data_IF_144116599199
#
_entry.id   IF_144116599199
#
_cell.length_a   1.000
_cell.length_b   1.000
_cell.length_c   1.000
_cell.angle_alpha   90.00
_cell.angle_beta   90.00
_cell.angle_gamma   90.00
#
_symmetry.space_group_name_H-M   'P 1'
#
loop_
_entity.id
_entity.type
_entity.pdbx_description
1 polymer ?
#
# COMPACT_ATOMS: atom_id res chain seq x y z
N UNK A 1 -1.18 60.88 -48.18
CA UNK A 1 -1.00 60.61 -46.80
C UNK A 1 -1.34 59.23 -46.48
N UNK A 2 -0.70 58.27 -46.27
CA UNK A 2 -0.76 57.03 -46.74
C UNK A 2 -0.03 56.61 -45.12
N UNK A 3 -0.29 56.12 -43.99
CA UNK A 3 0.30 55.98 -42.80
C UNK A 3 0.15 54.67 -42.92
N UNK A 4 1.05 53.85 -43.30
CA UNK A 4 1.54 52.53 -43.12
C UNK A 4 1.37 51.82 -41.54
N UNK A 5 0.89 51.30 -41.11
CA UNK A 5 0.53 50.86 -39.68
C UNK A 5 0.88 49.12 -39.25
N UNK A 6 2.60 49.21 -39.57
CA UNK A 6 3.10 47.88 -39.64
C UNK A 6 2.87 47.90 -37.99
N UNK A 7 2.45 46.65 -37.81
CA UNK A 7 2.00 45.77 -36.24
C UNK A 7 3.81 44.92 -36.25
N UNK A 8 3.97 45.28 -34.56
CA UNK A 8 5.40 44.58 -34.55
C UNK A 8 4.98 42.84 -34.79
N UNK A 9 5.98 42.34 -35.37
CA UNK A 9 6.01 40.96 -35.57
C UNK A 9 6.76 40.08 -34.63
N UNK A 10 5.39 39.72 -33.25
CA UNK A 10 6.46 38.94 -32.77
C UNK A 10 6.59 37.60 -32.81
N UNK A 11 8.59 37.59 -32.39
CA UNK A 11 9.19 36.18 -32.99
C UNK A 11 8.74 35.30 -31.90
N UNK A 12 7.74 34.49 -31.91
CA UNK A 12 7.76 33.31 -30.82
C UNK A 12 8.85 32.34 -30.78
N UNK A 13 9.74 32.63 -29.83
CA UNK A 13 10.90 31.77 -29.72
C UNK A 13 10.40 30.50 -29.28
N UNK A 14 10.67 29.14 -29.90
CA UNK A 14 10.14 28.15 -30.14
C UNK A 14 10.90 27.53 -28.81
N UNK A 15 12.46 27.84 -28.32
CA UNK A 15 12.92 27.03 -27.21
C UNK A 15 12.01 27.67 -25.95
N UNK A 16 11.74 29.39 -25.81
CA UNK A 16 11.22 29.37 -24.88
C UNK A 16 9.54 28.95 -24.37
N UNK A 17 8.84 28.42 -25.60
CA UNK A 17 7.61 28.23 -25.17
C UNK A 17 7.67 26.45 -24.68
N UNK A 18 8.39 25.58 -25.43
CA UNK A 18 9.33 23.96 -25.20
C UNK A 18 9.38 24.27 -23.51
N UNK A 19 10.74 25.59 -22.79
CA UNK A 19 10.69 25.52 -21.34
C UNK A 19 9.72 25.59 -20.33
N UNK A 20 8.49 26.48 -21.49
CA UNK A 20 7.11 27.01 -19.97
C UNK A 20 6.72 25.52 -20.59
N UNK A 21 6.27 25.16 -21.12
CA UNK A 21 5.87 23.51 -21.40
C UNK A 21 6.21 22.47 -20.16
N UNK A 22 7.69 22.57 -20.00
CA UNK A 22 7.86 21.52 -19.24
C UNK A 22 8.49 22.00 -17.90
N UNK A 23 8.30 22.80 -17.47
CA UNK A 23 7.77 23.91 -16.14
C UNK A 23 6.65 23.41 -15.96
N UNK A 24 5.31 23.25 -17.06
CA UNK A 24 3.87 23.42 -16.00
C UNK A 24 3.84 21.84 -16.27
N UNK A 25 4.56 20.44 -17.12
CA UNK A 25 4.14 19.14 -16.81
C UNK A 25 5.11 18.90 -14.86
N UNK A 26 5.99 19.07 -14.80
CA UNK A 26 6.36 19.14 -13.98
C UNK A 26 5.73 19.85 -12.63
N UNK A 27 5.49 20.73 -12.90
CA UNK A 27 4.51 21.61 -11.63
C UNK A 27 2.96 20.84 -11.45
N UNK A 28 2.22 20.25 -12.52
CA UNK A 28 1.53 19.33 -12.80
C UNK A 28 1.69 18.14 -11.78
N UNK A 29 2.99 16.99 -12.25
CA UNK A 29 3.07 15.96 -11.54
C UNK A 29 3.58 16.34 -10.27
N UNK A 30 4.37 17.81 -9.78
CA UNK A 30 4.43 17.66 -8.54
C UNK A 30 3.11 18.38 -7.54
N UNK A 31 2.14 18.96 -7.96
CA UNK A 31 0.84 18.90 -7.80
C UNK A 31 0.47 17.71 -7.52
N UNK A 32 0.30 16.88 -8.40
CA UNK A 32 -0.65 15.66 -8.50
C UNK A 32 0.40 14.17 -7.64
N UNK A 33 1.30 15.13 -6.89
CA UNK A 33 1.72 13.91 -5.75
C UNK A 33 1.20 14.62 -4.41
N UNK A 34 1.02 16.24 -4.25
CA UNK A 34 0.63 16.48 -3.29
C UNK A 34 -0.83 16.02 -2.68
N UNK A 35 -1.68 16.07 -4.02
CA UNK A 35 -2.63 15.67 -3.60
C UNK A 35 -3.70 13.84 -3.52
N UNK A 36 -2.05 13.26 -3.22
CA UNK A 36 -2.01 11.94 -3.23
C UNK A 36 -2.24 11.53 -1.70
N UNK A 37 -1.54 12.66 -1.12
CA UNK A 37 -1.04 12.92 0.46
C UNK A 37 -1.84 13.27 1.06
N UNK A 38 -3.12 14.83 0.69
CA UNK A 38 -4.17 14.50 1.37
C UNK A 38 -6.15 13.88 0.78
N UNK A 39 -5.97 12.73 0.52
CA UNK A 39 -6.51 12.01 0.32
C UNK A 39 -7.29 12.09 1.94
N UNK A 40 -8.51 12.42 2.07
CA UNK A 40 -9.62 12.57 3.72
C UNK A 40 -9.12 11.45 4.25
N UNK A 41 -8.09 11.14 5.40
CA UNK A 41 -8.25 9.89 6.37
C UNK A 41 -9.61 10.23 6.60
N UNK A 42 -10.68 8.97 6.10
CA UNK A 42 -11.68 8.56 6.11
C UNK A 42 -11.29 7.51 7.25
N UNK A 43 -11.66 7.77 8.70
CA UNK A 43 -11.59 7.30 9.76
C UNK A 43 -11.83 5.82 9.48
N UNK A 44 -10.91 4.81 8.96
CA UNK A 44 -11.25 3.55 8.95
C UNK A 44 -11.51 3.04 10.32
N UNK A 45 -12.82 2.67 10.74
CA UNK A 45 -13.20 2.00 11.46
C UNK A 45 -12.97 0.59 11.45
N UNK A 46 -12.02 0.17 12.50
CA UNK A 46 -11.41 -1.24 12.81
C UNK A 46 -12.67 -1.64 13.57
N UNK A 47 -13.22 -2.66 13.11
CA UNK A 47 -14.06 -3.41 13.99
C UNK A 47 -13.30 -4.29 15.08
N UNK A 48 -12.17 -5.38 14.07
CA UNK A 48 -11.42 -6.45 14.62
C UNK A 48 -9.86 -6.53 14.46
N UNK A 49 -9.03 -7.07 14.88
CA UNK A 49 -7.78 -6.82 14.83
C UNK A 49 -6.64 -7.99 15.22
N UNK A 50 -6.07 -8.70 14.36
CA UNK A 50 -5.36 -9.18 15.26
C UNK A 50 -3.34 -9.28 14.52
N UNK A 51 -2.88 -8.55 15.93
CA UNK A 51 -0.92 -8.38 15.11
C UNK A 51 -0.91 -9.58 14.83
N UNK A 52 0.24 -10.71 13.91
CA UNK A 52 0.57 -11.23 13.23
C UNK A 52 2.38 -11.43 12.50
N UNK A 53 2.94 -12.31 13.19
CA UNK A 53 4.23 -12.36 12.43
C UNK A 53 4.11 -13.38 11.14
N UNK A 54 4.71 -13.48 10.47
CA UNK A 54 5.21 -14.48 9.06
C UNK A 54 6.23 -14.87 9.06
N UNK A 55 6.63 -15.98 8.61
CA UNK A 55 8.05 -16.72 8.96
C UNK A 55 7.72 -17.97 7.57
N UNK A 56 9.27 -18.42 7.36
CA UNK A 56 9.19 -19.36 6.54
C UNK A 56 9.52 -20.65 7.27
N UNK A 57 9.06 -21.71 7.69
CA UNK A 57 9.02 -22.98 8.08
C UNK A 57 9.93 -23.89 7.10
N UNK A 58 10.28 -24.74 8.20
CA UNK A 58 11.39 -25.84 7.45
C UNK A 58 10.78 -26.62 6.35
N UNK A 59 9.73 -26.95 6.26
CA UNK A 59 9.64 -27.69 4.67
C UNK A 59 9.08 -26.81 3.77
N UNK A 60 9.28 -25.08 4.08
CA UNK A 60 8.90 -24.45 3.03
C UNK A 60 7.05 -23.68 3.11
N UNK A 61 6.67 -24.14 4.16
CA UNK A 61 5.08 -23.63 4.72
C UNK A 61 5.48 -22.10 4.90
N UNK A 62 4.19 -21.29 4.96
CA UNK A 62 4.36 -20.28 5.94
C UNK A 62 3.20 -20.57 7.25
N UNK A 63 4.37 -20.25 8.15
CA UNK A 63 3.87 -20.28 9.44
C UNK A 63 3.20 -18.79 9.78
N UNK A 64 2.16 -18.67 10.21
CA UNK A 64 1.26 -17.66 10.92
C UNK A 64 1.49 -17.63 12.58
N UNK A 65 2.01 -16.41 12.89
CA UNK A 65 2.69 -16.63 14.32
C UNK A 65 1.59 -15.38 15.06
N UNK A 66 0.60 -15.54 16.14
CA UNK A 66 0.50 -14.59 16.83
C UNK A 66 0.85 -14.00 17.78
N UNK A 67 1.48 -12.32 17.35
CA UNK A 67 2.57 -11.41 17.78
C UNK A 67 2.03 -11.20 19.16
N UNK A 68 1.27 -11.00 20.18
CA UNK A 68 1.29 -11.58 21.27
C UNK A 68 1.06 -12.30 21.95
N UNK A 69 0.85 -13.36 21.53
CA UNK A 69 1.34 -15.17 22.39
C UNK A 69 2.76 -15.51 21.93
N UNK A 70 3.23 -15.28 20.84
CA UNK A 70 4.20 -15.84 19.84
C UNK A 70 4.15 -17.33 19.99
N UNK A 71 2.98 -17.21 19.22
CA UNK A 71 2.24 -18.78 19.17
C UNK A 71 2.09 -19.48 17.48
N UNK A 72 2.87 -20.28 17.10
CA UNK A 72 2.18 -20.37 15.72
C UNK A 72 0.72 -20.73 15.57
N UNK A 73 -0.11 -19.89 15.24
CA UNK A 73 -1.69 -20.25 15.18
C UNK A 73 -2.03 -21.00 13.64
N UNK A 74 -1.61 -21.33 12.44
CA UNK A 74 -1.27 -22.05 11.08
C UNK A 74 0.04 -21.81 10.29
N UNK A 75 -0.28 -23.27 9.50
CA UNK A 75 0.93 -23.35 8.83
C UNK A 75 0.25 -23.37 7.35
N UNK A 76 0.55 -22.71 6.89
CA UNK A 76 -0.25 -23.37 5.41
C UNK A 76 1.01 -23.61 4.19
N UNK A 77 0.91 -24.71 3.68
CA UNK A 77 1.66 -25.94 2.78
C UNK A 77 0.81 -25.17 1.34
N UNK A 78 1.69 -25.77 0.70
CA UNK A 78 2.08 -25.47 -0.66
C UNK A 78 2.00 -23.87 -1.60
N UNK A 79 1.40 -23.86 -2.66
CA UNK A 79 1.40 -22.61 -3.24
C UNK A 79 0.91 -21.41 -3.02
N UNK A 80 1.60 -21.08 -2.12
CA UNK A 80 0.57 -19.85 -1.05
C UNK A 80 0.84 -18.57 -1.73
N UNK A 81 0.81 -18.52 -3.27
CA UNK A 81 1.42 -17.23 -3.76
C UNK A 81 1.03 -15.97 -3.66
N UNK A 82 -0.17 -16.16 -3.64
CA UNK A 82 -0.78 -14.85 -3.38
C UNK A 82 -0.09 -14.04 -1.66
N UNK A 83 -0.21 -15.18 -0.62
CA UNK A 83 -0.10 -14.62 0.47
C UNK A 83 1.60 -14.16 0.37
N UNK A 84 2.16 -15.49 0.27
CA UNK A 84 3.44 -14.62 -0.17
C UNK A 84 4.12 -13.29 -0.74
N UNK A 85 3.45 -13.35 -2.73
CA UNK A 85 3.26 -11.89 -2.66
C UNK A 85 2.75 -10.81 -1.97
N UNK A 86 1.91 -10.84 -1.47
CA UNK A 86 1.82 -9.70 -0.42
C UNK A 86 2.62 -9.60 0.84
N UNK A 87 2.92 -10.33 1.52
CA UNK A 87 4.15 -10.34 2.26
C UNK A 87 5.23 -9.47 1.68
N UNK A 88 6.07 -10.22 0.63
CA UNK A 88 7.15 -9.84 0.10
C UNK A 88 7.56 -8.19 -0.32
N UNK A 89 5.62 -7.63 -0.99
CA UNK A 89 5.41 -6.36 -1.21
C UNK A 89 5.56 -5.01 -0.05
N UNK A 90 5.26 -5.76 1.44
CA UNK A 90 5.02 -5.04 2.51
C UNK A 90 6.56 -5.04 3.28
N UNK A 91 7.45 -6.41 3.48
CA UNK A 91 8.63 -6.81 3.57
C UNK A 91 9.59 -5.46 3.03
N UNK A 92 9.38 -5.78 1.59
CA UNK A 92 10.49 -4.85 0.35
C UNK A 92 10.05 -3.56 0.61
N UNK A 93 8.77 -2.85 0.94
CA UNK A 93 8.31 -1.60 1.49
C UNK A 93 9.45 -1.21 2.49
N UNK A 94 9.03 -1.80 3.72
CA UNK A 94 10.01 -1.16 4.91
C UNK A 94 11.71 -1.68 4.54
N UNK A 95 12.25 -2.40 3.79
CA UNK A 95 13.79 -2.40 3.57
C UNK A 95 13.99 -1.73 2.68
N UNK A 96 13.06 -0.97 1.90
CA UNK A 96 13.06 0.31 0.69
C UNK A 96 13.31 1.51 1.29
N UNK A 97 12.70 1.81 2.80
CA UNK A 97 12.74 2.65 3.80
C UNK A 97 14.09 2.65 4.59
N UNK A 98 14.69 1.54 4.47
CA UNK A 98 16.02 1.42 5.85
C UNK A 98 15.04 0.87 7.07
N UNK A 99 13.65 0.21 7.22
CA UNK A 99 12.56 -0.01 8.62
C UNK A 99 13.06 -1.14 9.46
N UNK A 100 12.78 -1.45 9.99
CA UNK A 100 12.75 -2.59 11.24
C UNK A 100 11.56 -3.26 10.91
N UNK A 101 11.97 -4.54 10.68
CA UNK A 101 10.90 -5.36 10.49
C UNK A 101 10.55 -6.59 11.31
N UNK A 102 11.02 -6.16 12.52
CA UNK A 102 10.55 -6.92 13.67
C UNK A 102 9.19 -6.65 14.62
N UNK A 103 8.31 -5.51 13.90
CA UNK A 103 7.24 -5.08 14.09
C UNK A 103 5.96 -6.11 13.44
N UNK A 104 5.22 -6.49 14.30
CA UNK A 104 4.09 -7.16 13.71
C UNK A 104 3.30 -6.65 12.29
N UNK A 105 2.79 -7.40 11.31
CA UNK A 105 1.45 -7.11 10.49
C UNK A 105 0.47 -7.10 11.38
N UNK A 106 -0.71 -6.20 11.03
CA UNK A 106 -2.23 -6.18 11.51
C UNK A 106 -3.02 -6.79 10.48
N UNK A 107 -3.94 -7.60 10.47
CA UNK A 107 -4.56 -8.83 10.07
C UNK A 107 -6.34 -7.21 10.56
N UNK A 108 -6.94 -6.64 9.95
CA UNK A 108 -7.93 -6.09 10.44
C UNK A 108 -9.06 -6.47 9.64
N UNK A 109 -10.14 -6.30 10.38
CA UNK A 109 -11.23 -6.67 9.89
C UNK A 109 -12.14 -5.35 9.75
N UNK A 110 -12.38 -4.31 8.77
CA UNK A 110 -13.48 -2.95 8.96
C UNK A 110 -14.76 -2.91 8.86
N UNK A 111 -15.63 -2.22 9.61
CA UNK A 111 -16.97 -2.10 9.42
C UNK A 111 -17.34 -2.87 8.65
N UNK A 112 -17.58 -2.16 7.20
CA UNK A 112 -17.65 -2.91 5.99
C UNK A 112 -17.68 -4.38 5.39
N UNK A 113 -17.42 -5.11 6.96
CA UNK A 113 -16.23 -6.55 6.45
C UNK A 113 -15.51 -6.75 5.35
N UNK A 114 -15.18 -5.21 5.38
CA UNK A 114 -13.49 -5.87 4.65
C UNK A 114 -12.59 -6.10 5.39
N UNK A 115 -11.61 -6.91 4.65
CA UNK A 115 -10.05 -7.64 5.37
C UNK A 115 -9.04 -6.74 4.34
N UNK A 116 -8.49 -6.28 5.38
CA UNK A 116 -6.93 -5.58 5.00
C UNK A 116 -5.76 -6.39 6.15
N UNK A 117 -4.75 -6.17 5.00
CA UNK A 117 -3.23 -6.32 6.08
C UNK A 117 -2.79 -4.52 6.26
N UNK A 118 -2.51 -4.53 7.26
CA UNK A 118 -1.96 -3.57 7.62
C UNK A 118 -0.58 -3.65 8.02
N UNK A 119 0.43 -2.84 7.54
CA UNK A 119 2.00 -2.51 8.03
C UNK A 119 1.85 -0.95 8.68
N UNK A 120 1.96 -0.85 10.66
CA UNK A 120 2.23 -0.15 10.80
C UNK A 120 3.63 0.83 11.15
N UNK A 121 4.43 0.11 10.24
CA UNK A 121 5.77 0.84 10.05
C UNK A 121 6.13 1.98 8.89
N UNK A 122 5.02 1.28 7.70
CA UNK A 122 4.90 1.77 6.10
C UNK A 122 3.40 2.39 6.35
N UNK A 123 2.73 2.79 7.26
CA UNK A 123 1.44 2.70 6.73
C UNK A 123 0.67 2.07 5.87
N UNK A 124 1.23 1.32 5.15
CA UNK A 124 0.66 0.73 4.21
C UNK A 124 -0.34 -0.28 4.43
N UNK A 125 -1.59 -0.06 4.08
CA UNK A 125 -2.86 -0.87 4.07
C UNK A 125 -2.78 -1.35 2.09
N UNK A 126 -3.63 -2.81 2.59
CA UNK A 126 -3.39 -3.62 1.50
C UNK A 126 -4.80 -4.40 1.66
N UNK A 127 -6.01 -3.48 1.09
CA UNK A 127 -7.48 -4.54 1.00
C UNK A 127 -7.38 -6.02 0.52
N UNK A 128 -7.68 -6.89 1.39
CA UNK A 128 -7.30 -8.27 0.91
C UNK A 128 -8.61 -8.82 0.19
N UNK A 129 -9.99 -8.09 -0.11
CA UNK A 129 -11.08 -8.37 -0.83
C UNK A 129 -10.76 -8.42 -2.07
N UNK A 130 -10.04 -7.39 -2.42
CA UNK A 130 -9.11 -7.00 -3.94
C UNK A 130 -8.70 -8.18 -4.92
N UNK A 131 -8.69 -9.53 -4.20
CA UNK A 131 -7.99 -10.80 -4.62
C UNK A 131 -8.78 -11.25 -4.64
N UNK A 132 -9.95 -11.85 -4.43
CA UNK A 132 -11.15 -12.83 -4.45
C UNK A 132 -11.59 -13.19 -2.99
N UNK A 133 -12.74 -13.93 -3.04
CA UNK A 133 -13.16 -14.11 -1.51
C UNK A 133 -12.70 -15.23 -0.72
N UNK A 134 -11.96 -16.59 -1.97
CA UNK A 134 -11.29 -17.56 -1.80
C UNK A 134 -10.04 -17.26 -0.79
N UNK A 135 -9.52 -16.06 -1.87
CA UNK A 135 -8.05 -15.92 -0.61
C UNK A 135 -8.41 -14.71 0.59
N UNK A 136 -9.55 -13.99 1.10
CA UNK A 136 -9.70 -13.43 1.56
C UNK A 136 -10.17 -14.30 2.43
N UNK A 137 -10.97 -15.39 2.45
CA UNK A 137 -11.34 -16.58 3.62
C UNK A 137 -10.50 -17.29 3.97
N UNK A 138 -9.05 -17.06 3.71
CA UNK A 138 -8.02 -17.74 4.36
C UNK A 138 -7.35 -16.52 5.69
N UNK A 139 -7.37 -15.55 5.07
CA UNK A 139 -7.19 -14.43 6.46
C UNK A 139 -8.03 -14.40 7.43
N UNK A 140 -9.43 -14.33 6.99
CA UNK A 140 -10.69 -14.06 8.05
C UNK A 140 -10.75 -15.24 9.46
N UNK A 141 -10.28 -16.56 8.82
CA UNK A 141 -9.80 -17.64 9.81
C UNK A 141 -9.63 -17.20 10.94
N UNK A 142 -8.24 -16.42 10.30
CA UNK A 142 -7.23 -16.10 11.93
C UNK A 142 -7.54 -15.28 13.01
N UNK A 143 -8.73 -13.82 12.38
CA UNK A 143 -9.22 -13.19 13.46
C UNK A 143 -10.53 -13.67 14.29
N UNK A 144 -10.70 -15.24 13.63
CA UNK A 144 -11.99 -16.06 14.56
C UNK A 144 -11.34 -17.22 15.24
N UNK A 145 -9.99 -17.26 14.92
CA UNK A 145 -9.01 -18.87 16.02
C UNK A 145 -9.55 -17.65 17.51
N UNK A 146 -9.88 -18.63 18.30
CA UNK A 146 -9.27 -18.33 20.19
C UNK A 146 -7.93 -18.56 20.09
N UNK A 147 -7.46 -17.41 20.92
CA UNK A 147 -6.22 -17.28 21.45
C UNK A 147 -6.07 -18.99 22.63
N UNK A 148 -5.84 -20.00 21.89
CA UNK A 148 -5.60 -21.22 22.66
C UNK A 148 -5.09 -20.59 24.37
N UNK A 149 -5.89 -21.00 25.26
CA UNK A 149 -4.79 -20.75 27.00
C UNK A 149 -3.52 -21.14 26.95
#
# INVERSE_FOLDING_TARGET
MSDSNTLPKTRFNPVALAGLLLVLIVGMIAMGKHQRDEAPHVAIEVRQERALHFSDGPQGEVLVIDARQNETIDALYGEQGFLRQTLRALVRERLRRGLDQSEPFWLQQLHNHHLALFDPVTQTRIDLMAFGPSNSQVFARWLDSPSQP
#
